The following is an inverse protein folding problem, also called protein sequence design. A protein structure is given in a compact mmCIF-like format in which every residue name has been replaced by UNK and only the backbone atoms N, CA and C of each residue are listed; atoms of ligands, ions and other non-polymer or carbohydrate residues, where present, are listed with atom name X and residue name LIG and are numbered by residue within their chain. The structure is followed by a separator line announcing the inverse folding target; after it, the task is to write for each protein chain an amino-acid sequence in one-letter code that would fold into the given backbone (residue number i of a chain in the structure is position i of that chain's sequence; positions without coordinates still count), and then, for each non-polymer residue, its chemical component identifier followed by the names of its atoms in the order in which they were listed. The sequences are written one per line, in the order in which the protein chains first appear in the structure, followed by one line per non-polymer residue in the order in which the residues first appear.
data_IF_334117006723
#
_entry.id   IF_334117006723
#
_cell.length_a   1.000
_cell.length_b   1.000
_cell.length_c   1.000
_cell.angle_alpha   90.00
_cell.angle_beta   90.00
_cell.angle_gamma   90.00
#
_symmetry.space_group_name_H-M   'P 1'
#
loop_
_entity.id
_entity.type
_entity.pdbx_description
1 polymer ?
#
# COMPACT_ATOMS: atom_id res chain seq x y z
N UNK A 1 23.12 4.70 -0.80
CA UNK A 1 22.45 4.82 -2.63
C UNK A 1 21.86 5.48 -2.42
N UNK A 2 20.87 6.95 -2.51
CA UNK A 2 19.98 7.74 -2.38
C UNK A 2 19.41 7.48 -3.50
N UNK A 3 18.80 6.89 -4.13
CA UNK A 3 17.35 6.90 -5.52
C UNK A 3 16.72 7.96 -5.35
N UNK A 4 16.92 9.23 -6.18
CA UNK A 4 16.21 10.16 -6.32
C UNK A 4 14.78 10.03 -7.07
N UNK A 5 13.35 9.69 -6.74
CA UNK A 5 12.44 9.87 -7.87
C UNK A 5 12.27 11.09 -8.05
N UNK A 6 12.23 11.10 -9.39
CA UNK A 6 11.98 12.53 -10.11
C UNK A 6 10.24 12.91 -9.96
N UNK A 7 10.29 14.11 -9.33
CA UNK A 7 8.58 14.44 -8.49
C UNK A 7 7.71 14.27 -10.16
N UNK A 8 8.20 14.92 -11.01
CA UNK A 8 7.29 14.32 -12.59
C UNK A 8 7.36 13.34 -12.76
N UNK A 9 7.63 12.21 -12.63
CA UNK A 9 7.68 10.81 -12.77
C UNK A 9 6.58 10.20 -11.78
N UNK A 10 6.92 10.62 -10.40
CA UNK A 10 5.56 9.99 -9.52
C UNK A 10 4.61 10.76 -9.65
N UNK A 11 4.35 12.12 -9.86
CA UNK A 11 3.05 12.88 -10.33
C UNK A 11 1.89 12.35 -11.54
N UNK A 12 3.40 11.64 -12.60
CA UNK A 12 2.56 11.19 -13.81
C UNK A 12 1.98 9.85 -13.67
N UNK A 13 2.81 8.91 -13.07
CA UNK A 13 1.96 7.70 -12.12
C UNK A 13 0.78 7.47 -11.49
N UNK A 14 0.81 8.63 -10.15
CA UNK A 14 -0.19 9.51 -9.38
C UNK A 14 -1.19 9.36 -10.40
N UNK A 15 -1.07 10.73 -11.65
CA UNK A 15 -2.22 10.38 -12.54
C UNK A 15 -2.76 9.76 -12.83
N UNK A 16 -2.09 8.72 -13.53
CA UNK A 16 -2.44 7.51 -14.09
C UNK A 16 -3.31 6.57 -13.55
N UNK A 17 -2.84 6.43 -12.22
CA UNK A 17 -3.76 5.40 -10.95
C UNK A 17 -5.11 6.49 -10.89
N UNK A 18 -5.31 7.62 -10.66
CA UNK A 18 -6.42 9.06 -10.64
C UNK A 18 -7.05 8.34 -11.40
N UNK A 19 -6.72 8.27 -12.88
CA UNK A 19 -7.57 7.88 -13.61
C UNK A 19 -8.18 6.94 -13.89
N UNK A 20 -7.73 5.53 -13.36
CA UNK A 20 -8.10 4.18 -13.27
C UNK A 20 -9.49 4.44 -12.12
N UNK A 21 -8.70 4.96 -10.92
CA UNK A 21 -9.61 4.75 -9.68
C UNK A 21 -11.19 5.83 -10.24
N UNK A 22 -10.87 6.87 -11.03
CA UNK A 22 -12.09 7.63 -11.76
C UNK A 22 -13.16 6.95 -12.78
N UNK A 23 -12.41 5.72 -12.98
CA UNK A 23 -13.03 4.92 -14.31
C UNK A 23 -13.47 3.71 -13.78
N UNK A 24 -13.93 3.63 -11.99
CA UNK A 24 -13.85 2.94 -11.67
C UNK A 24 -13.56 1.41 -12.08
N UNK A 25 -12.14 1.30 -12.17
CA UNK A 25 -11.32 0.51 -13.26
C UNK A 25 -10.67 -0.68 -11.43
N UNK A 26 -10.58 -1.80 -11.59
CA UNK A 26 -9.80 -2.57 -10.50
C UNK A 26 -8.18 -2.00 -9.94
N UNK A 27 -7.99 -1.68 -9.51
CA UNK A 27 -6.62 -1.07 -8.94
C UNK A 27 -6.16 -2.59 -8.25
N UNK A 28 -4.83 -2.89 -8.43
CA UNK A 28 -4.38 -4.09 -7.34
C UNK A 28 -4.31 -3.46 -5.95
N UNK A 29 -3.95 -4.30 -5.13
CA UNK A 29 -3.87 -4.57 -3.48
C UNK A 29 -2.65 -3.84 -3.50
N UNK A 30 -2.19 -2.76 -2.12
CA UNK A 30 -1.61 -2.47 -1.71
C UNK A 30 -0.12 -3.40 -0.90
N UNK A 31 0.66 -3.51 -0.86
CA UNK A 31 1.89 -4.49 -0.38
C UNK A 31 2.09 -3.45 0.56
N UNK A 32 1.58 -4.26 2.36
CA UNK A 32 2.18 -4.12 3.43
C UNK A 32 3.18 -4.92 4.00
N UNK A 33 4.03 -4.52 4.33
CA UNK A 33 4.99 -5.33 5.06
C UNK A 33 4.40 -5.16 6.68
N UNK A 34 4.51 -6.28 7.27
CA UNK A 34 4.51 -6.12 8.73
C UNK A 34 6.11 -6.87 9.26
N UNK A 35 6.22 -5.65 9.88
CA UNK A 35 7.81 -5.88 11.15
C UNK A 35 7.18 -5.36 12.33
N UNK A 36 8.43 -6.20 13.01
CA UNK A 36 8.44 -5.74 14.32
C UNK A 36 7.16 -4.98 15.16
N UNK A 37 5.85 -5.22 14.72
CA UNK A 37 4.82 -4.99 15.38
C UNK A 37 4.48 -3.48 14.74
N UNK A 38 4.94 -3.35 13.39
CA UNK A 38 4.50 -1.88 12.78
C UNK A 38 3.90 -2.55 11.62
N UNK A 39 2.94 -1.66 10.93
CA UNK A 39 2.48 -1.95 9.27
C UNK A 39 3.16 -0.72 8.60
N UNK A 40 4.21 -1.36 7.80
CA UNK A 40 4.90 -0.40 6.84
C UNK A 40 4.53 -0.27 5.13
N UNK A 41 4.30 0.50 4.60
CA UNK A 41 3.77 0.57 2.85
C UNK A 41 5.31 0.87 2.78
N UNK A 42 5.58 0.28 1.74
CA UNK A 42 7.24 0.85 0.85
C UNK A 42 6.85 2.09 0.33
N UNK A 43 8.19 2.66 0.41
CA UNK A 43 7.97 4.17 0.18
C UNK A 43 8.05 4.77 -1.74
N UNK A 44 7.35 5.25 -1.66
CA UNK A 44 6.87 6.13 -3.10
C UNK A 44 5.84 5.00 -3.41
N UNK A 45 5.03 5.13 -3.19
CA UNK A 45 3.87 4.54 -3.56
C UNK A 45 2.41 5.78 -4.26
N UNK A 46 2.63 5.78 -5.85
CA UNK A 46 1.61 6.58 -6.68
C UNK A 46 0.40 6.29 -6.27
N UNK A 47 0.03 4.31 -5.97
CA UNK A 47 -1.65 4.27 -5.92
C UNK A 47 -2.06 4.43 -4.92
N UNK A 48 -1.08 4.45 -3.30
CA UNK A 48 -1.92 5.09 -2.30
C UNK A 48 -2.17 6.53 -2.21
N UNK A 49 -1.02 7.68 -3.06
CA UNK A 49 -1.12 8.82 -3.04
C UNK A 49 -2.61 9.06 -4.17
N UNK A 50 -2.52 7.82 -5.33
CA UNK A 50 -3.77 8.26 -6.18
C UNK A 50 -5.17 8.27 -4.82
N UNK A 51 -5.24 7.08 -4.62
CA UNK A 51 -6.47 7.00 -3.31
C UNK A 51 -6.47 8.11 -2.48
N UNK A 52 -5.57 8.38 -1.67
CA UNK A 52 -6.00 9.42 -0.93
C UNK A 52 -6.85 10.65 -1.50
N UNK A 53 -5.80 11.27 -2.96
CA UNK A 53 -6.24 12.19 -3.69
C UNK A 53 -7.80 11.55 -3.70
N UNK A 54 -8.48 10.59 -4.17
CA UNK A 54 -9.63 10.04 -4.59
C UNK A 54 -10.76 9.91 -3.32
N UNK A 55 -10.07 10.21 -2.55
CA UNK A 55 -11.10 10.20 -1.04
C UNK A 55 -11.12 8.61 -0.81
N UNK A 56 -10.56 7.79 -1.09
CA UNK A 56 -10.91 6.07 -0.64
C UNK A 56 -10.48 5.75 0.52
N UNK A 57 -11.72 5.90 1.28
CA UNK A 57 -11.44 5.07 2.47
C UNK A 57 -11.12 3.92 3.22
N UNK A 58 -11.36 2.58 1.78
CA UNK A 58 -10.97 1.22 2.41
C UNK A 58 -10.55 0.91 0.90
N UNK A 59 -9.56 -0.19 0.71
CA UNK A 59 -8.58 -0.45 -0.20
C UNK A 59 -7.99 -1.98 0.23
N UNK A 60 -7.95 -3.08 -0.66
CA UNK A 60 -7.47 -4.19 -0.28
C UNK A 60 -5.72 -3.62 -0.13
N UNK A 61 -5.47 -4.86 0.76
CA UNK A 61 -4.13 -5.10 0.71
C UNK A 61 -3.32 -6.34 1.19
N UNK A 62 -2.41 -6.96 0.35
CA UNK A 62 -1.44 -7.81 1.31
C UNK A 62 -0.44 -7.42 1.89
N UNK A 63 -0.68 -8.22 3.06
CA UNK A 63 0.17 -8.36 3.93
C UNK A 63 1.63 -9.07 3.65
N UNK A 64 2.47 -8.70 3.49
CA UNK A 64 4.04 -9.22 3.59
C UNK A 64 4.99 -9.23 4.82
N UNK A 65 5.34 -10.56 5.24
CA UNK A 65 5.75 -10.99 6.88
C UNK A 65 6.85 -11.84 6.05
N UNK A 66 7.82 -11.05 6.99
CA UNK A 66 9.18 -12.43 6.54
C UNK A 66 9.66 -12.97 7.56
N UNK A 67 9.34 -12.51 9.51
CA UNK A 67 9.75 -13.21 10.58
C UNK A 67 8.38 -14.12 10.59
N UNK A 68 8.99 -15.25 11.13
CA UNK A 68 7.85 -16.07 11.72
C UNK A 68 7.33 -15.06 13.19
N UNK A 69 8.06 -14.84 13.63
CA UNK A 69 7.75 -13.89 15.02
C UNK A 69 6.38 -12.85 14.72
N UNK A 70 6.65 -12.30 13.82
CA UNK A 70 5.72 -11.08 13.17
C UNK A 70 4.10 -12.03 12.47
N UNK A 71 4.66 -13.21 12.12
CA UNK A 71 3.30 -13.97 11.70
C UNK A 71 2.71 -14.29 12.86
N UNK A 72 3.55 -14.90 13.74
CA UNK A 72 2.21 -15.30 14.81
C UNK A 72 2.03 -14.04 15.75
N UNK A 73 2.35 -13.36 16.13
CA UNK A 73 1.63 -11.91 16.96
C UNK A 73 0.34 -11.25 15.55
N UNK A 74 0.90 -11.77 14.59
CA UNK A 74 -0.51 -10.82 13.99
C UNK A 74 -1.60 -12.08 13.48
N UNK A 75 -1.25 -13.28 13.72
CA UNK A 75 -2.43 -14.33 13.75
C UNK A 75 -3.28 -13.77 15.03
N UNK A 76 -2.19 -13.99 15.94
CA UNK A 76 -2.89 -13.92 17.45
C UNK A 76 -3.61 -13.01 17.68
N UNK A 77 -3.85 -11.79 17.04
CA UNK A 77 -3.85 -10.45 16.78
C UNK A 77 -5.03 -10.54 16.15
N UNK A 78 -5.21 -10.44 15.12
CA UNK A 78 -5.68 -10.26 13.94
C UNK A 78 -6.83 -11.41 13.45
N UNK A 79 -6.52 -12.77 13.79
CA UNK A 79 -7.02 -13.63 13.08
C UNK A 79 -8.89 -14.12 13.05
N UNK A 80 -8.97 -13.36 14.25
CA UNK A 80 -10.48 -13.10 14.86
C UNK A 80 -11.74 -12.14 13.77
N UNK A 81 -10.55 -11.48 12.59
CA UNK A 81 -10.85 -9.79 11.97
C UNK A 81 -10.59 -10.93 10.77
N UNK A 82 -10.24 -11.30 9.86
CA UNK A 82 -9.66 -12.21 9.09
C UNK A 82 -10.93 -13.51 8.46
#
# INVERSE_FOLDING_TARGET
MKWQVSAGAFEHRVTAWLNQINAAAETPPLIVNVGHGFFELNCDNPLLEALNRANVQKHLVILWMTELTDYDRFRDEYAAYM
#
